data_IF_719931245376
#
_entry.id   IF_719931245376
#
_cell.length_a   1.000
_cell.length_b   1.000
_cell.length_c   1.000
_cell.angle_alpha   90.00
_cell.angle_beta   90.00
_cell.angle_gamma   90.00
#
_symmetry.space_group_name_H-M   'P 1'
#
loop_
_entity.id
_entity.type
_entity.pdbx_description
1 polymer ?
#
# COMPACT_ATOMS: atom_id res chain seq x y z
N UNK A 1 69.70 -2.99 -20.29
CA UNK A 1 68.95 -3.24 -21.35
C UNK A 1 69.34 -4.30 -21.46
N UNK A 2 67.68 -5.22 -20.94
CA UNK A 2 67.01 -5.60 -21.97
C UNK A 2 65.94 -5.97 -20.83
N UNK A 3 64.41 -5.54 -19.92
CA UNK A 3 63.52 -5.90 -20.79
C UNK A 3 62.47 -6.67 -21.23
N UNK A 4 61.78 -7.30 -19.60
CA UNK A 4 60.29 -7.99 -20.09
C UNK A 4 59.64 -7.61 -18.98
N UNK A 5 58.63 -7.27 -19.49
CA UNK A 5 57.34 -6.55 -18.80
C UNK A 5 56.19 -8.46 -18.96
N UNK A 6 56.55 -9.35 -17.80
CA UNK A 6 55.04 -9.87 -17.70
C UNK A 6 54.03 -9.07 -17.43
N UNK A 7 53.38 -8.56 -18.24
CA UNK A 7 51.68 -8.70 -18.36
C UNK A 7 51.05 -9.56 -17.39
N UNK A 8 50.86 -8.34 -16.46
CA UNK A 8 49.67 -8.81 -15.10
C UNK A 8 48.27 -9.08 -16.48
N UNK A 9 47.96 -10.38 -16.77
CA UNK A 9 46.64 -10.49 -17.11
C UNK A 9 45.81 -10.59 -15.73
N UNK A 10 45.33 -9.10 -15.85
CA UNK A 10 44.12 -8.89 -15.11
C UNK A 10 42.44 -9.59 -15.21
N UNK A 11 43.10 -11.16 -14.67
CA UNK A 11 41.38 -11.26 -14.85
C UNK A 11 40.71 -10.95 -14.10
N UNK A 12 39.88 -9.95 -14.44
CA UNK A 12 38.75 -9.19 -13.77
C UNK A 12 37.46 -10.45 -13.19
N UNK A 13 36.98 -10.71 -12.36
CA UNK A 13 36.26 -11.61 -11.66
C UNK A 13 34.92 -11.07 -12.82
N UNK A 14 34.74 -12.26 -13.32
CA UNK A 14 33.40 -12.29 -14.16
C UNK A 14 32.26 -11.37 -13.09
N UNK A 15 31.77 -10.87 -14.17
CA UNK A 15 30.47 -9.55 -13.41
C UNK A 15 29.41 -10.91 -13.19
N UNK A 16 29.32 -11.64 -12.12
CA UNK A 16 28.30 -12.41 -11.28
C UNK A 16 27.23 -11.70 -11.38
N UNK A 17 26.07 -11.42 -13.03
CA UNK A 17 24.92 -11.18 -13.06
C UNK A 17 24.56 -11.07 -11.77
N UNK A 18 23.60 -10.06 -10.93
CA UNK A 18 23.01 -10.03 -9.39
C UNK A 18 21.71 -10.51 -10.22
N UNK A 19 21.57 -11.90 -9.98
CA UNK A 19 20.18 -12.53 -9.76
C UNK A 19 19.35 -11.71 -8.77
N UNK A 20 18.38 -10.44 -9.82
CA UNK A 20 17.41 -10.12 -8.93
C UNK A 20 16.64 -11.11 -8.63
N UNK A 21 16.09 -11.41 -7.32
CA UNK A 21 15.08 -12.04 -6.99
C UNK A 21 13.76 -11.80 -7.76
N UNK A 22 13.39 -12.54 -8.92
CA UNK A 22 12.32 -13.11 -9.85
C UNK A 22 11.50 -12.15 -8.52
N UNK A 23 10.72 -11.22 -9.08
CA UNK A 23 9.67 -10.79 -7.56
C UNK A 23 8.35 -11.84 -8.01
N UNK A 24 8.56 -13.08 -7.38
CA UNK A 24 7.21 -14.13 -8.04
C UNK A 24 5.85 -13.37 -8.50
N UNK A 25 4.95 -13.45 -9.39
CA UNK A 25 4.04 -12.86 -9.85
C UNK A 25 3.30 -13.76 -9.41
N UNK A 26 2.91 -13.88 -7.87
CA UNK A 26 2.04 -14.59 -6.88
C UNK A 26 0.63 -14.06 -6.99
N UNK A 27 0.53 -12.49 -7.79
CA UNK A 27 -0.42 -12.10 -7.98
C UNK A 27 -1.29 -12.61 -9.59
N UNK A 28 -0.48 -13.19 -10.19
CA UNK A 28 -0.64 -13.36 -11.42
C UNK A 28 -1.49 -15.26 -11.59
N UNK A 29 -0.75 -15.89 -10.51
CA UNK A 29 -1.17 -17.28 -10.08
C UNK A 29 -2.53 -17.40 -9.36
N UNK A 30 -2.70 -16.62 -8.30
CA UNK A 30 -4.01 -16.09 -7.82
C UNK A 30 -5.13 -15.39 -8.75
N UNK A 31 -4.99 -14.92 -9.87
CA UNK A 31 -5.78 -13.89 -10.40
C UNK A 31 -6.20 -15.17 -11.56
N UNK A 32 -6.06 -16.21 -11.67
CA UNK A 32 -6.37 -17.52 -12.36
C UNK A 32 -7.51 -18.53 -11.84
N UNK A 33 -7.70 -18.13 -10.37
CA UNK A 33 -8.78 -18.82 -9.73
C UNK A 33 -9.74 -17.85 -9.07
N UNK A 34 -9.83 -16.82 -9.56
CA UNK A 34 -10.68 -16.00 -8.67
C UNK A 34 -12.06 -16.18 -9.32
N UNK A 35 -12.88 -16.10 -8.52
CA UNK A 35 -15.04 -16.60 -8.73
C UNK A 35 -15.18 -14.82 -8.79
N UNK A 36 -15.98 -15.00 -9.98
CA UNK A 36 -16.83 -13.56 -10.37
C UNK A 36 -17.06 -12.30 -9.11
N UNK A 37 -17.44 -13.33 -8.17
CA UNK A 37 -17.61 -12.22 -6.92
C UNK A 37 -16.38 -11.84 -6.47
N UNK A 38 -15.05 -12.62 -6.54
CA UNK A 38 -13.54 -11.42 -5.96
C UNK A 38 -13.84 -10.21 -6.91
N UNK A 39 -13.92 -10.24 -8.43
CA UNK A 39 -13.84 -9.23 -9.12
C UNK A 39 -14.57 -8.52 -9.40
N UNK A 40 -15.92 -8.53 -8.96
CA UNK A 40 -16.97 -8.28 -8.36
C UNK A 40 -16.70 -6.95 -7.14
N UNK A 41 -16.19 -7.77 -6.14
CA UNK A 41 -15.56 -6.70 -4.89
C UNK A 41 -14.74 -6.44 -4.88
N UNK A 42 -13.53 -6.67 -5.66
CA UNK A 42 -12.75 -6.03 -6.32
C UNK A 42 -12.53 -4.18 -6.77
N UNK A 43 -13.79 -4.50 -7.91
CA UNK A 43 -14.49 -3.23 -8.78
C UNK A 43 -14.88 -2.41 -7.51
N UNK A 44 -15.95 -2.63 -6.95
CA UNK A 44 -16.57 -2.28 -6.05
C UNK A 44 -15.70 -1.21 -4.77
N UNK A 45 -14.47 -1.85 -4.44
CA UNK A 45 -13.82 -1.96 -3.29
C UNK A 45 -13.29 -0.52 -4.45
N UNK A 46 -12.15 -0.43 -5.49
CA UNK A 46 -11.77 0.28 -6.23
C UNK A 46 -12.18 1.35 -6.22
N UNK A 47 -14.26 1.38 -6.99
CA UNK A 47 -14.59 2.39 -6.95
C UNK A 47 -15.17 3.37 -5.71
N UNK A 48 -15.42 2.62 -4.56
CA UNK A 48 -15.57 3.07 -3.64
C UNK A 48 -14.68 4.08 -2.75
N UNK A 49 -12.95 3.79 -3.13
CA UNK A 49 -12.33 4.35 -2.78
C UNK A 49 -12.00 5.71 -4.05
N UNK A 50 -12.61 5.99 -4.44
CA UNK A 50 -12.30 6.88 -5.59
C UNK A 50 -13.43 7.99 -6.10
N UNK A 51 -12.62 9.11 -5.83
CA UNK A 51 -13.28 10.63 -5.82
C UNK A 51 -14.14 10.25 -6.91
N UNK A 52 -14.70 9.56 -7.63
CA UNK A 52 -15.67 9.49 -8.97
C UNK A 52 -16.96 8.86 -8.24
N UNK A 53 -16.74 8.67 -7.36
CA UNK A 53 -18.15 7.82 -6.51
C UNK A 53 -18.78 8.95 -5.81
N UNK A 54 -17.80 9.79 -5.59
CA UNK A 54 -18.47 10.97 -4.48
C UNK A 54 -19.36 12.15 -5.98
N UNK A 55 -18.90 12.28 -6.95
CA UNK A 55 -18.86 13.31 -7.84
C UNK A 55 -20.26 12.54 -8.56
N UNK A 56 -20.37 11.13 -9.03
CA UNK A 56 -21.69 10.50 -9.29
C UNK A 56 -22.69 10.96 -8.21
N UNK A 57 -22.68 10.24 -6.57
CA UNK A 57 -23.55 11.11 -6.18
C UNK A 57 -23.94 11.98 -6.14
N UNK A 58 -23.12 13.20 -5.69
CA UNK A 58 -23.88 14.69 -6.22
C UNK A 58 -24.40 15.04 -7.11
N UNK A 59 -24.20 14.41 -8.39
CA UNK A 59 -24.88 14.84 -9.74
C UNK A 59 -26.28 13.74 -9.23
N UNK A 60 -25.97 12.53 -9.00
CA UNK A 60 -27.49 12.21 -8.79
C UNK A 60 -28.25 12.60 -7.66
N UNK A 61 -27.67 13.17 -6.44
CA UNK A 61 -28.58 14.21 -5.43
C UNK A 61 -29.40 14.99 -6.07
N UNK A 62 -28.15 16.22 -6.85
CA UNK A 62 -28.40 17.01 -7.29
C UNK A 62 -30.01 16.84 -8.60
N UNK A 63 -30.05 15.67 -9.34
CA UNK A 63 -30.53 15.15 -9.96
C UNK A 63 -31.92 15.34 -9.66
N UNK A 64 -32.20 14.23 -8.67
CA UNK A 64 -32.84 13.88 -7.45
C UNK A 64 -34.13 15.13 -6.91
N UNK A 65 -33.11 16.17 -6.32
CA UNK A 65 -33.77 16.96 -5.86
C UNK A 65 -34.64 17.77 -7.07
N UNK A 66 -33.55 18.03 -7.63
CA UNK A 66 -34.34 19.47 -9.30
C UNK A 66 -35.57 18.83 -9.61
N UNK A 67 -35.59 17.11 -10.17
CA UNK A 67 -36.79 16.04 -10.91
C UNK A 67 -38.08 16.23 -9.45
N UNK A 68 -37.57 16.64 -8.28
CA UNK A 68 -38.68 16.90 -7.32
C UNK A 68 -38.81 17.97 -6.93
N UNK A 69 -38.47 18.85 -7.50
CA UNK A 69 -38.62 20.43 -7.37
C UNK A 69 -39.73 20.99 -8.48
N UNK A 70 -40.60 20.17 -9.46
CA UNK A 70 -41.37 20.24 -10.50
C UNK A 70 -40.48 20.63 -11.65
N UNK A 71 -39.24 20.37 -11.76
CA UNK A 71 -38.51 20.88 -12.85
C UNK A 71 -39.15 20.06 -14.48
N UNK A 72 -39.87 19.50 -14.24
CA UNK A 72 -40.91 18.40 -15.22
C UNK A 72 -42.48 18.60 -14.72
N UNK A 73 -43.08 19.20 -14.13
CA UNK A 73 -44.41 19.35 -14.17
C UNK A 73 -44.87 19.21 -12.59
N UNK A 74 -45.75 20.08 -11.96
CA UNK A 74 -46.13 20.70 -10.84
C UNK A 74 -47.44 19.23 -10.21
N UNK A 75 -47.04 18.05 -11.01
CA UNK A 75 -48.13 17.16 -10.80
C UNK A 75 -47.77 15.30 -10.19
N UNK A 76 -46.26 15.62 -10.74
CA UNK A 76 -45.63 14.50 -10.32
C UNK A 76 -44.53 14.22 -8.96
N UNK A 77 -45.21 14.66 -7.89
CA UNK A 77 -44.67 14.72 -6.66
C UNK A 77 -44.17 12.96 -6.00
N UNK A 78 -43.07 12.72 -6.58
CA UNK A 78 -42.86 11.53 -6.34
C UNK A 78 -42.18 11.20 -4.85
N UNK A 79 -41.44 12.20 -4.69
CA UNK A 79 -40.90 11.99 -3.36
C UNK A 79 -41.12 13.65 -2.69
N UNK A 80 -42.04 13.53 -1.75
CA UNK A 80 -42.11 14.93 -0.83
C UNK A 80 -40.99 15.38 -0.44
N UNK A 81 -40.94 16.90 -0.07
CA UNK A 81 -39.72 17.33 1.02
C UNK A 81 -40.01 16.41 2.45
N UNK A 82 -39.47 15.75 3.44
CA UNK A 82 -37.84 16.20 3.40
C UNK A 82 -37.60 14.20 2.66
N UNK A 83 -37.89 14.49 1.60
CA UNK A 83 -37.13 13.13 0.66
C UNK A 83 -37.07 11.40 1.48
N UNK A 84 -38.08 11.01 1.92
CA UNK A 84 -38.38 10.23 2.46
C UNK A 84 -37.45 8.64 1.71
N UNK A 85 -38.24 8.50 0.52
CA UNK A 85 -37.72 7.32 -0.34
C UNK A 85 -36.09 7.69 -0.90
N UNK A 86 -35.36 8.49 -0.98
CA UNK A 86 -34.23 8.70 -1.11
C UNK A 86 -33.89 8.36 0.02
N UNK A 87 -33.79 9.03 1.07
CA UNK A 87 -33.31 9.12 2.62
C UNK A 87 -33.07 7.13 2.66
N UNK A 88 -34.21 6.61 2.66
CA UNK A 88 -34.42 5.24 2.84
C UNK A 88 -33.22 4.74 1.91
N UNK A 89 -33.20 4.26 0.70
CA UNK A 89 -32.27 3.84 -0.07
C UNK A 89 -30.68 4.45 -0.54
N UNK A 90 -29.92 5.38 0.40
CA UNK A 90 -29.16 5.86 0.61
C UNK A 90 -28.74 4.96 1.89
N UNK A 91 -29.49 5.15 3.29
CA UNK A 91 -29.52 4.35 4.12
C UNK A 91 -28.67 2.93 3.54
N UNK A 92 -29.82 2.07 2.96
CA UNK A 92 -29.76 1.25 2.53
C UNK A 92 -28.21 0.90 2.21
N UNK A 93 -28.28 1.36 1.15
CA UNK A 93 -26.83 1.47 -0.25
C UNK A 93 -25.30 2.29 0.91
N UNK A 94 -25.40 2.50 1.81
CA UNK A 94 -24.74 2.94 2.87
C UNK A 94 -23.98 1.97 3.95
N UNK A 95 -25.20 1.27 3.81
CA UNK A 95 -24.76 -0.08 4.92
C UNK A 95 -23.86 -1.24 3.91
N UNK A 96 -24.86 -1.41 2.63
CA UNK A 96 -23.35 -2.29 1.81
C UNK A 96 -21.89 -1.63 1.84
N UNK A 97 -21.90 -0.04 1.19
CA UNK A 97 -20.60 0.62 1.29
C UNK A 97 -20.15 0.49 2.15
N UNK A 98 -20.38 0.42 3.38
CA UNK A 98 -19.87 0.50 4.36
C UNK A 98 -18.98 -0.91 4.84
N UNK A 99 -20.20 -2.04 4.38
CA UNK A 99 -19.72 -3.18 4.77
C UNK A 99 -18.93 -3.38 3.57
N UNK A 100 -19.06 -3.60 2.27
CA UNK A 100 -17.95 -3.86 1.33
C UNK A 100 -16.43 -3.13 1.87
N UNK A 101 -16.10 -1.59 1.85
CA UNK A 101 -15.25 -1.14 2.74
C UNK A 101 -14.83 -1.68 3.67
N UNK A 102 -14.99 -2.06 5.04
CA UNK A 102 -14.86 -2.96 5.94
C UNK A 102 -14.20 -4.44 5.57
N UNK A 103 -14.60 -4.96 4.67
CA UNK A 103 -14.49 -6.20 3.70
C UNK A 103 -12.67 -5.47 3.27
N UNK A 104 -12.88 -4.88 2.48
CA UNK A 104 -11.59 -4.44 1.79
C UNK A 104 -10.16 -3.76 2.65
N UNK A 105 -10.76 -3.24 3.68
CA UNK A 105 -10.09 -2.67 4.62
C UNK A 105 -9.27 -3.88 5.55
N UNK A 106 -10.04 -4.79 5.85
CA UNK A 106 -9.82 -6.20 6.85
C UNK A 106 -8.20 -6.95 5.51
N UNK A 107 -8.81 -7.43 4.47
CA UNK A 107 -8.15 -7.62 3.83
C UNK A 107 -6.48 -7.04 3.46
N UNK A 108 -6.54 -5.94 3.27
CA UNK A 108 -5.37 -4.93 2.92
C UNK A 108 -4.76 -4.97 4.26
N UNK A 109 -5.16 -5.07 5.84
CA UNK A 109 -4.60 -5.35 6.79
C UNK A 109 -3.93 -6.36 6.93
N UNK A 110 -4.46 -7.61 6.74
CA UNK A 110 -3.67 -8.59 6.53
C UNK A 110 -2.41 -8.55 5.55
N UNK A 111 -2.78 -7.98 4.69
CA UNK A 111 -1.46 -7.93 3.20
C UNK A 111 -0.50 -7.13 4.32
N UNK A 112 -0.74 -6.11 4.93
CA UNK A 112 0.12 -5.25 5.49
C UNK A 112 0.47 -5.79 6.64
N UNK A 113 -0.25 -6.35 7.32
CA UNK A 113 0.56 -7.48 8.59
C UNK A 113 1.87 -8.52 7.95
N UNK A 114 1.78 -9.20 7.01
CA UNK A 114 2.31 -10.43 6.49
C UNK A 114 3.63 -9.75 5.64
N UNK A 115 3.58 -8.20 5.00
CA UNK A 115 4.33 -7.93 5.01
C UNK A 115 5.51 -6.98 6.06
N UNK A 116 4.70 -6.81 7.08
CA UNK A 116 5.46 -6.08 8.37
C UNK A 116 6.36 -7.03 8.90
N UNK A 117 6.04 -8.09 8.78
CA UNK A 117 6.81 -9.67 9.52
C UNK A 117 7.96 -10.00 8.29
N UNK A 118 7.48 -9.88 7.12
CA UNK A 118 8.36 -9.85 6.21
C UNK A 118 9.29 -8.77 6.22
N UNK A 119 9.54 -7.55 6.18
CA UNK A 119 10.10 -6.36 7.20
C UNK A 119 11.40 -6.21 7.65
N UNK A 120 10.21 -7.11 8.80
CA UNK A 120 11.02 -7.23 10.52
C UNK A 120 11.98 -8.47 10.38
N UNK A 121 12.12 -9.57 9.50
CA UNK A 121 13.01 -10.50 9.19
C UNK A 121 14.26 -9.87 8.41
N UNK A 122 13.86 -9.35 7.83
CA UNK A 122 14.72 -8.46 6.61
C UNK A 122 15.58 -7.43 7.61
N UNK A 123 14.83 -7.18 8.07
CA UNK A 123 15.63 -5.67 9.47
C UNK A 123 16.97 -6.72 9.85
N UNK A 124 16.29 -7.59 11.12
CA UNK A 124 16.55 -8.36 11.70
C UNK A 124 17.92 -8.92 10.64
N UNK A 125 17.71 -9.14 9.82
CA UNK A 125 18.89 -10.52 9.29
C UNK A 125 19.96 -9.22 8.83
N UNK A 126 19.71 -8.09 8.26
CA UNK A 126 20.79 -7.38 7.87
C UNK A 126 21.28 -6.46 9.02
N UNK A 127 20.50 -6.26 10.25
CA UNK A 127 21.54 -6.26 11.45
C UNK A 127 22.07 -6.63 11.98
N UNK A 128 21.75 -8.11 11.96
CA UNK A 128 22.96 -9.84 12.26
C UNK A 128 24.25 -9.63 10.99
N UNK A 129 23.81 -9.29 9.98
CA UNK A 129 25.08 -9.23 9.19
C UNK A 129 26.15 -8.40 9.44
N UNK A 130 25.26 -6.60 9.53
CA UNK A 130 26.14 -5.89 10.11
C UNK A 130 27.12 -5.73 11.50
N UNK A 131 26.46 -6.30 11.93
CA UNK A 131 26.78 -6.53 13.61
C UNK A 131 28.19 -7.81 13.42
N UNK A 132 28.19 -8.71 12.57
CA UNK A 132 29.12 -9.42 12.44
C UNK A 132 30.43 -9.29 11.47
N UNK A 133 29.80 -8.43 10.73
CA UNK A 133 30.96 -8.05 9.50
C UNK A 133 31.74 -6.76 10.48
N UNK A 134 30.92 -6.13 11.55
CA UNK A 134 31.93 -4.97 12.28
C UNK A 134 32.60 -6.00 13.46
N UNK A 135 32.62 -7.03 13.41
CA UNK A 135 33.19 -7.82 14.57
C UNK A 135 34.45 -8.17 14.04
N UNK A 136 34.26 -9.00 12.35
CA UNK A 136 35.47 -9.29 11.72
C UNK A 136 36.82 -7.81 11.54
N UNK A 137 36.05 -6.93 11.39
CA UNK A 137 36.91 -5.48 11.11
C UNK A 137 37.14 -4.81 12.26
N UNK A 138 36.96 -5.41 13.71
CA UNK A 138 37.63 -5.02 14.85
C UNK A 138 36.58 -3.87 15.45
N UNK A 139 35.48 -3.93 14.60
CA UNK A 139 34.83 -2.24 15.30
C UNK A 139 33.49 -3.42 15.94
N UNK A 140 33.89 -2.89 17.32
CA UNK A 140 33.08 -3.32 18.82
C UNK A 140 31.68 -2.40 18.46
N UNK A 141 30.40 -3.11 18.31
CA UNK A 141 29.19 -2.34 18.05
C UNK A 141 28.79 -1.58 19.08
N UNK A 142 29.35 -2.21 20.82
CA UNK A 142 28.75 -1.16 21.51
C UNK A 142 29.44 0.42 21.50
N UNK A 143 30.42 0.33 20.99
CA UNK A 143 31.33 1.53 20.60
C UNK A 143 30.36 2.01 20.10
N UNK A 144 30.06 1.68 19.01
CA UNK A 144 28.82 2.54 17.54
C UNK A 144 27.76 2.71 18.37
N UNK A 145 27.42 2.27 19.35
CA UNK A 145 25.85 2.49 19.95
C UNK A 145 26.24 3.69 20.88
N UNK A 146 27.52 3.92 21.57
CA UNK A 146 27.76 5.01 22.15
C UNK A 146 27.84 6.22 21.74
N UNK A 147 28.66 6.03 20.43
CA UNK A 147 28.62 6.65 19.59
C UNK A 147 27.22 7.31 19.18
N UNK A 148 26.56 6.82 18.89
CA UNK A 148 25.54 7.35 18.12
C UNK A 148 24.54 7.81 19.39
N UNK A 149 24.41 7.77 20.24
CA UNK A 149 23.84 7.86 21.40
C UNK A 149 24.12 9.50 22.03
N UNK A 150 25.45 9.65 22.14
CA UNK A 150 26.40 10.60 22.40
C UNK A 150 26.08 11.58 21.53
N UNK A 151 25.74 11.32 19.35
CA UNK A 151 25.68 12.26 18.59
C UNK A 151 24.29 12.64 18.64
N UNK A 152 23.24 11.95 19.47
CA UNK A 152 21.68 11.86 19.35
C UNK A 152 21.69 13.33 20.55
N UNK A 153 21.90 12.70 21.73
CA UNK A 153 22.20 13.93 22.71
C UNK A 153 22.77 15.02 22.38
N UNK A 154 23.90 15.04 22.02
CA UNK A 154 24.13 16.58 21.35
C UNK A 154 23.29 17.37 20.03
N UNK A 155 22.59 16.19 19.02
CA UNK A 155 22.00 16.75 17.81
C UNK A 155 20.58 17.31 18.50
N UNK A 156 20.33 16.95 19.83
CA UNK A 156 18.89 17.85 20.47
C UNK A 156 17.90 18.31 19.95
N UNK A 157 17.27 17.19 18.57
CA UNK A 157 16.02 17.20 17.88
C UNK A 157 15.32 16.52 18.73
N UNK A 158 14.25 17.40 19.50
CA UNK A 158 12.85 16.60 20.16
C UNK A 158 12.56 15.64 20.05
N UNK A 159 12.54 14.79 20.54
CA UNK A 159 11.26 13.52 19.93
C UNK A 159 10.09 14.19 19.92
N UNK A 160 9.35 13.52 18.51
CA UNK A 160 8.16 14.41 17.94
C UNK A 160 7.15 13.34 19.49
#
# INVERSE_FOLDING_TARGET
MTHTPDGEGTSSPPHSGRHHPKVFNERMLLAQRRTGQERFADAVTGFAGSMSFVYLHLVWFTGWILLNQGAFGDRIIFDPFPYGLLTMVVSLEAIFLSTFVMISQNRDTRRQNVRADLDYATTVRSEVWSSHIGRQLGIDPAAVEVRVQEILRQTGTPAP
#
